data_IF_738888679498
#
_entry.id   IF_738888679498
#
_cell.length_a   1.000
_cell.length_b   1.000
_cell.length_c   1.000
_cell.angle_alpha   90.00
_cell.angle_beta   90.00
_cell.angle_gamma   90.00
#
_symmetry.space_group_name_H-M   'P 1'
#
loop_
_entity.id
_entity.type
_entity.pdbx_description
1 polymer ?
#
# COMPACT_ATOMS: atom_id res chain seq x y z
N UNK A 1 32.12 -9.11 5.94
CA UNK A 1 30.75 -8.65 5.28
C UNK A 1 29.91 -9.00 4.41
N UNK A 2 28.77 -9.12 4.33
CA UNK A 2 27.69 -9.44 3.56
C UNK A 2 27.78 -8.84 2.39
N UNK A 3 28.06 -8.76 0.85
CA UNK A 3 27.77 -7.70 -0.01
C UNK A 3 26.73 -7.67 -0.06
N UNK A 4 25.86 -6.13 -0.29
CA UNK A 4 24.61 -5.72 -0.44
C UNK A 4 24.06 -6.27 -1.82
N UNK A 5 23.01 -7.27 -1.59
CA UNK A 5 22.97 -8.04 -3.25
C UNK A 5 21.29 -6.99 -3.42
N UNK A 6 21.66 -6.59 -4.84
CA UNK A 6 20.14 -6.15 -5.55
C UNK A 6 19.39 -7.04 -6.43
N UNK A 7 18.26 -7.38 -5.74
CA UNK A 7 17.38 -8.21 -6.12
C UNK A 7 15.62 -7.85 -6.64
N UNK A 8 15.31 -8.59 -7.59
CA UNK A 8 13.92 -8.17 -8.02
C UNK A 8 13.17 -9.32 -7.53
N UNK A 9 11.79 -8.71 -7.48
CA UNK A 9 10.88 -9.76 -6.67
C UNK A 9 9.61 -9.97 -7.53
N UNK A 10 8.98 -10.79 -7.74
CA UNK A 10 7.99 -10.65 -9.23
C UNK A 10 6.82 -11.69 -8.42
N UNK A 11 5.83 -11.08 -8.74
CA UNK A 11 4.35 -11.82 -8.07
C UNK A 11 3.90 -12.49 -9.19
N UNK A 12 4.04 -13.89 -9.44
CA UNK A 12 2.72 -14.25 -11.05
C UNK A 12 1.49 -14.51 -10.39
N UNK A 13 0.99 -13.94 -11.39
CA UNK A 13 -0.62 -13.87 -11.34
C UNK A 13 -1.59 -14.92 -12.23
N UNK A 14 -0.49 -16.16 -13.00
CA UNK A 14 -1.22 -17.56 -13.27
C UNK A 14 -1.27 -18.41 -12.33
N UNK A 15 0.08 -18.10 -11.56
CA UNK A 15 0.22 -18.83 -10.12
C UNK A 15 0.34 -21.02 -10.73
N UNK A 16 0.96 -20.60 -11.92
CA UNK A 16 0.97 -21.65 -12.30
C UNK A 16 2.01 -23.32 -11.74
N UNK A 17 3.07 -22.40 -10.84
CA UNK A 17 4.09 -23.28 -10.14
C UNK A 17 4.67 -22.57 -9.11
N UNK A 18 4.87 -21.19 -8.91
CA UNK A 18 5.44 -20.33 -8.16
C UNK A 18 4.15 -19.12 -7.65
N UNK A 19 4.14 -18.61 -6.26
CA UNK A 19 3.33 -17.74 -6.05
C UNK A 19 4.08 -16.56 -5.89
N UNK A 20 5.37 -15.98 -6.25
CA UNK A 20 6.38 -14.62 -5.99
C UNK A 20 7.98 -15.55 -6.29
N UNK A 21 8.81 -15.06 -6.76
CA UNK A 21 9.86 -15.15 -6.88
C UNK A 21 10.66 -14.10 -6.45
N UNK A 22 12.25 -14.22 -5.81
CA UNK A 22 13.27 -13.41 -6.13
C UNK A 22 14.04 -13.91 -6.90
N UNK A 23 14.81 -13.07 -7.69
CA UNK A 23 15.46 -12.64 -8.74
C UNK A 23 16.59 -11.99 -8.31
N UNK A 24 18.02 -12.36 -8.63
CA UNK A 24 19.13 -11.91 -8.96
C UNK A 24 19.54 -10.66 -10.42
N UNK A 25 19.50 -9.36 -9.68
CA UNK A 25 19.38 -8.45 -11.04
C UNK A 25 20.61 -8.81 -11.70
N UNK A 26 21.65 -9.05 -11.75
CA UNK A 26 22.95 -8.67 -12.46
C UNK A 26 22.59 -9.93 -12.73
N UNK A 27 22.26 -11.37 -12.38
CA UNK A 27 22.68 -12.55 -13.32
C UNK A 27 20.77 -13.11 -14.34
N UNK A 28 20.37 -12.11 -13.57
CA UNK A 28 19.01 -12.95 -13.91
C UNK A 28 18.24 -14.17 -13.09
N UNK A 29 19.19 -14.86 -12.42
CA UNK A 29 18.80 -16.39 -12.19
C UNK A 29 18.53 -16.15 -10.86
N UNK A 30 17.21 -16.92 -10.60
CA UNK A 30 16.09 -17.06 -9.51
C UNK A 30 17.18 -17.71 -7.88
N UNK A 31 16.70 -17.11 -7.41
CA UNK A 31 17.47 -16.76 -5.88
C UNK A 31 16.62 -17.91 -5.43
N UNK A 32 15.44 -17.53 -5.04
CA UNK A 32 14.17 -17.84 -3.99
C UNK A 32 12.98 -17.91 -4.94
N UNK A 33 11.77 -19.26 -4.39
CA UNK A 33 10.81 -18.85 -4.93
C UNK A 33 9.82 -19.66 -3.88
N UNK A 34 9.02 -18.72 -3.40
CA UNK A 34 7.79 -19.13 -2.51
C UNK A 34 6.83 -19.49 -3.31
N UNK A 35 5.99 -21.04 -2.81
CA UNK A 35 5.06 -21.73 -3.30
C UNK A 35 4.12 -21.62 -2.05
N UNK A 36 2.50 -21.91 -2.44
CA UNK A 36 1.48 -22.11 -1.78
C UNK A 36 0.70 -20.81 -1.07
N UNK A 37 1.23 -19.79 -2.17
CA UNK A 37 0.24 -18.50 -1.79
C UNK A 37 -0.75 -18.15 -3.04
N UNK A 38 -0.94 -19.14 -3.70
CA UNK A 38 -2.13 -19.28 -4.98
C UNK A 38 -1.66 -18.32 -6.02
N UNK A 39 -2.66 -17.51 -6.55
CA UNK A 39 -2.77 -16.42 -7.49
C UNK A 39 -2.35 -15.25 -6.57
N UNK A 40 -1.42 -14.33 -7.11
CA UNK A 40 -1.01 -13.22 -6.49
C UNK A 40 -2.43 -12.06 -6.89
N UNK A 41 -2.70 -11.25 -6.29
CA UNK A 41 -3.44 -10.20 -6.51
C UNK A 41 -2.21 -9.02 -6.99
N UNK A 42 -3.18 -8.26 -8.07
CA UNK A 42 -2.19 -7.06 -9.27
C UNK A 42 -1.80 -5.84 -7.92
N UNK A 43 -0.58 -5.62 -7.33
CA UNK A 43 -0.42 -4.40 -6.91
C UNK A 43 -0.51 -4.42 -5.24
N UNK A 44 0.19 -6.05 -4.82
CA UNK A 44 -0.75 -6.54 -3.52
C UNK A 44 1.22 -7.33 -3.00
N UNK A 45 2.07 -6.49 -3.99
CA UNK A 45 3.28 -7.41 -3.56
C UNK A 45 4.45 -6.48 -2.53
N UNK A 46 4.46 -6.36 -1.20
CA UNK A 46 5.70 -5.48 -0.51
C UNK A 46 6.71 -6.16 0.37
N UNK A 47 7.85 -5.57 0.58
CA UNK A 47 8.62 -6.00 1.37
C UNK A 47 8.41 -5.60 2.32
N UNK A 48 8.88 -6.00 3.70
CA UNK A 48 8.82 -5.67 4.73
C UNK A 48 10.55 -5.40 5.38
N UNK A 49 10.93 -4.36 5.64
CA UNK A 49 12.65 -4.46 6.01
C UNK A 49 13.34 -5.34 5.45
N UNK A 50 13.71 -5.76 4.19
CA UNK A 50 14.41 -6.59 3.18
C UNK A 50 14.37 -8.33 4.04
N UNK A 51 13.65 -8.27 5.30
CA UNK A 51 13.04 -9.54 5.72
C UNK A 51 12.30 -10.64 5.44
N UNK A 52 11.30 -10.06 5.11
CA UNK A 52 9.84 -10.64 5.04
C UNK A 52 9.28 -9.70 3.76
N UNK A 53 8.26 -10.90 3.17
CA UNK A 53 7.85 -10.76 1.68
C UNK A 53 6.20 -11.38 2.37
N UNK A 54 5.67 -9.80 1.70
CA UNK A 54 3.51 -9.75 1.89
C UNK A 54 2.98 -9.67 0.40
N UNK A 55 2.24 -10.62 0.52
CA UNK A 55 1.82 -10.93 -0.90
C UNK A 55 0.26 -11.23 -0.53
N UNK A 56 -0.90 -10.02 -1.13
CA UNK A 56 -2.40 -11.01 -1.29
C UNK A 56 -2.71 -11.57 -2.07
N UNK A 57 -3.23 -13.13 -2.19
CA UNK A 57 -4.13 -13.89 -2.70
C UNK A 57 -5.02 -13.11 -3.86
N UNK A 58 -4.82 -13.50 -4.88
CA UNK A 58 -6.23 -12.57 -5.96
C UNK A 58 -7.55 -13.01 -5.27
N UNK A 59 -8.58 -12.55 -5.35
CA UNK A 59 -10.03 -12.87 -4.93
C UNK A 59 -10.21 -13.42 -3.54
N UNK A 60 -8.99 -13.38 -2.64
CA UNK A 60 -9.81 -13.72 -0.83
C UNK A 60 -9.10 -12.59 -0.25
N UNK A 61 -9.47 -12.59 0.65
CA UNK A 61 -9.15 -12.32 2.51
C UNK A 61 -7.98 -12.44 3.04
N UNK A 62 -7.19 -13.28 2.04
CA UNK A 62 -5.54 -13.87 2.93
C UNK A 62 -4.37 -13.03 2.08
N UNK A 63 -3.65 -12.59 3.25
CA UNK A 63 -2.36 -11.86 3.03
C UNK A 63 -1.50 -12.74 3.24
N UNK A 64 -0.17 -13.64 2.75
CA UNK A 64 0.61 -14.10 2.83
C UNK A 64 1.79 -13.79 3.25
N UNK A 65 2.89 -14.17 4.41
CA UNK A 65 3.42 -13.28 4.94
C UNK A 65 4.67 -14.51 5.12
N UNK A 66 5.85 -14.24 3.82
CA UNK A 66 7.11 -15.61 4.04
C UNK A 66 8.60 -14.61 4.69
N UNK A 67 9.01 -15.13 5.19
CA UNK A 67 10.79 -15.10 5.77
C UNK A 67 11.55 -14.78 4.41
N UNK A 68 12.17 -13.94 3.99
CA UNK A 68 12.84 -13.91 3.10
C UNK A 68 14.29 -14.68 3.37
N UNK A 69 14.76 -14.39 4.67
CA UNK A 69 15.80 -15.71 4.98
C UNK A 69 15.60 -16.51 5.83
N UNK A 70 16.78 -17.30 6.09
CA UNK A 70 16.36 -18.69 6.99
C UNK A 70 15.60 -19.57 6.44
N UNK A 71 14.38 -20.74 7.18
CA UNK A 71 13.77 -21.85 6.31
C UNK A 71 12.61 -21.11 6.20
N UNK A 72 11.74 -21.91 5.24
CA UNK A 72 10.41 -21.01 4.59
C UNK A 72 9.60 -20.89 5.78
N UNK A 73 9.49 -20.23 6.18
CA UNK A 73 8.07 -19.91 6.84
C UNK A 73 6.99 -19.30 6.42
N UNK A 74 6.06 -19.91 6.13
CA UNK A 74 4.72 -18.67 5.62
C UNK A 74 3.74 -18.66 6.74
N UNK A 75 3.28 -17.41 7.25
CA UNK A 75 1.97 -16.90 8.02
C UNK A 75 0.90 -16.19 7.25
N UNK A 76 -0.19 -16.54 7.45
CA UNK A 76 -1.23 -16.54 6.69
C UNK A 76 -1.93 -14.99 7.49
N UNK A 77 -2.92 -14.50 7.15
CA UNK A 77 -3.10 -12.94 7.84
C UNK A 77 -4.60 -12.99 6.94
N UNK A 78 -5.34 -13.38 7.90
CA UNK A 78 -6.60 -13.05 7.67
C UNK A 78 -7.75 -11.93 7.32
N UNK A 79 -7.59 -11.05 6.27
CA UNK A 79 -8.47 -9.61 6.88
C UNK A 79 -10.21 -10.32 6.44
N UNK A 80 -11.02 -9.16 7.30
CA UNK A 80 -12.30 -9.11 7.28
C UNK A 80 -13.18 -9.65 6.06
N UNK A 81 -12.62 -9.08 4.73
CA UNK A 81 -13.06 -9.32 3.49
C UNK A 81 -12.08 -9.08 2.20
N UNK A 82 -11.91 -9.41 1.21
CA UNK A 82 -11.37 -9.44 -0.11
C UNK A 82 -10.57 -8.67 -0.25
N UNK A 83 -9.20 -8.75 -0.12
CA UNK A 83 -8.43 -7.35 -0.19
C UNK A 83 -7.74 -6.93 -1.77
N UNK A 84 -8.48 -5.72 -1.84
CA UNK A 84 -7.97 -4.66 -3.15
C UNK A 84 -6.74 -4.58 -3.40
N UNK A 85 -5.58 -3.92 -2.11
CA UNK A 85 -4.52 -3.36 -2.35
C UNK A 85 -3.88 -3.81 -1.03
N UNK A 86 -2.39 -3.52 -1.48
CA UNK A 86 -1.82 -4.09 0.00
C UNK A 86 -0.80 -3.26 0.02
N UNK A 87 -0.05 -2.41 0.43
CA UNK A 87 1.65 -1.52 0.72
C UNK A 87 1.66 -1.88 2.55
N UNK A 88 3.49 -1.76 2.77
CA UNK A 88 3.87 -1.34 3.67
C UNK A 88 4.32 -0.47 3.63
N UNK A 89 4.82 0.60 5.21
CA UNK A 89 5.60 1.78 4.80
C UNK A 89 7.09 1.45 4.56
N UNK A 90 7.77 2.35 4.66
CA UNK A 90 9.30 2.10 4.08
C UNK A 90 10.03 1.29 5.58
N UNK A 91 9.78 2.20 7.00
CA UNK A 91 10.18 2.07 7.66
C UNK A 91 9.51 0.09 8.38
N UNK A 92 8.75 -0.39 8.00
CA UNK A 92 8.55 -1.41 7.89
C UNK A 92 7.52 -1.67 9.45
N UNK A 93 7.09 -1.05 10.34
CA UNK A 93 5.89 -0.65 11.17
C UNK A 93 4.67 -1.22 10.56
N UNK A 94 4.13 -0.19 9.28
CA UNK A 94 2.57 -0.54 8.94
C UNK A 94 2.54 -1.50 7.76
N UNK A 95 1.13 -2.15 7.90
CA UNK A 95 0.50 -2.32 6.69
C UNK A 95 -0.52 -1.78 6.29
N UNK A 96 -0.75 -0.78 5.14
CA UNK A 96 -2.14 -0.07 4.65
C UNK A 96 -2.50 -1.22 3.39
N UNK A 97 -3.75 -1.77 4.11
CA UNK A 97 -4.81 -2.59 3.23
C UNK A 97 -5.73 -1.97 2.84
N UNK A 98 -6.10 -1.96 1.35
CA UNK A 98 -7.15 -1.72 1.20
C UNK A 98 -8.75 -2.81 0.54
N UNK A 99 -9.69 -2.19 1.28
CA UNK A 99 -10.92 -3.47 1.55
C UNK A 99 -12.05 -2.47 1.19
N UNK A 100 -12.28 -3.36 -0.26
CA UNK A 100 -13.81 -2.35 -0.81
C UNK A 100 -12.85 -0.90 -0.87
N UNK A 101 -14.00 -0.09 -0.46
CA UNK A 101 -13.96 1.80 -0.10
C UNK A 101 -13.16 1.85 1.39
N UNK A 102 -12.63 0.67 2.10
CA UNK A 102 -12.21 1.18 2.74
C UNK A 102 -10.41 1.14 3.15
N UNK A 103 -9.70 1.51 4.16
CA UNK A 103 -8.53 1.67 4.11
C UNK A 103 -7.84 1.21 5.82
N UNK A 104 -8.05 -0.06 5.75
CA UNK A 104 -6.90 -0.82 7.36
C UNK A 104 -5.63 -0.64 7.42
N UNK A 105 -5.20 -0.10 8.33
CA UNK A 105 -3.69 0.11 8.99
C UNK A 105 -3.73 -0.63 10.07
N UNK A 106 -3.01 -1.56 9.74
CA UNK A 106 -2.03 -2.36 10.70
C UNK A 106 -0.69 -2.30 11.61
N UNK A 107 0.04 -2.39 12.19
CA UNK A 107 0.99 -2.90 13.25
C UNK A 107 1.52 -4.04 13.08
N UNK A 108 2.58 -4.23 12.04
CA UNK A 108 3.23 -5.02 11.95
C UNK A 108 4.04 -6.04 12.94
N UNK A 109 4.36 -5.38 14.10
CA UNK A 109 5.19 -6.06 14.77
C UNK A 109 3.90 -7.05 15.81
N UNK A 110 2.62 -6.17 15.92
CA UNK A 110 1.42 -7.37 16.55
C UNK A 110 0.89 -7.47 15.85
N UNK A 111 0.78 -7.40 15.16
CA UNK A 111 -0.26 -7.68 13.81
C UNK A 111 -1.76 -6.68 14.14
N UNK A 112 -2.05 -6.02 15.39
CA UNK A 112 -3.20 -5.74 15.35
C UNK A 112 -3.89 -4.81 14.51
N UNK A 113 -4.74 -4.28 14.15
CA UNK A 113 -5.70 -3.52 13.75
C UNK A 113 -5.52 -2.22 14.47
N UNK A 114 -4.77 -1.04 13.27
CA UNK A 114 -4.94 0.53 14.63
C UNK A 114 -6.29 1.11 14.08
N UNK A 115 -6.41 1.06 12.90
CA UNK A 115 -7.47 1.96 12.35
C UNK A 115 -8.07 1.89 11.10
N UNK A 116 -8.77 2.59 10.88
CA UNK A 116 -9.55 2.25 9.75
C UNK A 116 -10.24 3.66 9.26
N UNK A 117 -9.99 3.80 7.51
CA UNK A 117 -10.44 4.85 7.15
C UNK A 117 -11.54 4.75 6.25
N UNK A 118 -12.55 5.80 6.21
CA UNK A 118 -13.64 5.20 5.47
C UNK A 118 -14.35 6.88 4.67
N UNK A 119 -13.27 7.36 3.48
CA UNK A 119 -13.45 8.07 2.89
C UNK A 119 -14.09 7.67 1.20
N UNK A 120 -13.27 6.84 0.68
CA UNK A 120 -13.57 6.70 -0.61
C UNK A 120 -15.07 6.22 -0.53
N UNK A 121 -15.68 6.25 -2.03
CA UNK A 121 -17.01 6.09 -2.06
C UNK A 121 -17.27 4.88 -3.13
N UNK A 122 -15.71 4.17 -3.26
CA UNK A 122 -15.91 3.35 -4.65
C UNK A 122 -14.47 2.43 -4.00
N UNK A 123 -14.06 1.59 -4.59
CA UNK A 123 -13.31 0.27 -4.16
C UNK A 123 -12.11 0.99 -4.90
N UNK A 124 -11.23 0.59 -3.86
CA UNK A 124 -9.29 1.05 -3.77
C UNK A 124 -8.67 0.35 -4.35
N UNK A 125 -8.03 1.48 -5.43
CA UNK A 125 -7.32 0.67 -6.08
C UNK A 125 -5.69 0.35 -6.08
N UNK A 126 -5.14 1.62 -5.36
CA UNK A 126 -4.18 1.87 -5.29
C UNK A 126 -3.21 2.73 -4.03
N UNK A 127 -2.38 2.23 -3.60
CA UNK A 127 -2.15 3.16 -2.49
C UNK A 127 -0.22 2.97 -2.72
N UNK A 128 0.25 3.94 -2.35
CA UNK A 128 1.48 4.35 -2.48
C UNK A 128 1.76 5.30 -0.42
N UNK A 129 3.27 5.03 -0.25
CA UNK A 129 3.55 5.17 1.08
C UNK A 129 4.83 6.27 0.17
N UNK A 130 4.88 7.46 1.35
CA UNK A 130 6.06 8.27 0.55
C UNK A 130 7.10 7.35 1.02
N UNK A 131 8.50 7.75 0.72
CA UNK A 131 9.57 7.29 1.31
C UNK A 131 10.22 7.61 2.16
N UNK A 132 9.46 8.49 3.22
CA UNK A 132 9.99 8.72 4.59
C UNK A 132 9.00 8.37 5.34
N UNK A 133 7.84 7.39 5.03
CA UNK A 133 6.54 6.69 5.88
C UNK A 133 5.72 7.89 6.35
N UNK A 134 6.30 9.42 6.43
CA UNK A 134 5.70 10.30 6.90
C UNK A 134 3.88 11.06 6.17
N UNK A 135 3.46 10.49 5.05
CA UNK A 135 2.48 10.11 4.57
C UNK A 135 2.43 9.22 3.77
N UNK A 136 0.81 8.97 2.98
CA UNK A 136 0.51 8.20 2.13
C UNK A 136 -0.56 8.69 1.29
N UNK A 137 -0.96 7.88 -0.02
CA UNK A 137 -1.99 8.16 -0.85
C UNK A 137 -2.89 7.02 -1.00
N UNK A 138 -3.93 7.17 -1.70
CA UNK A 138 -4.60 6.28 -1.78
C UNK A 138 -5.95 6.99 -3.08
N UNK A 139 -5.73 6.19 -3.96
CA UNK A 139 -7.08 6.14 -5.04
C UNK A 139 -7.65 5.03 -5.41
N UNK A 140 -8.88 5.82 -6.01
CA UNK A 140 -10.21 4.65 -5.70
C UNK A 140 -10.61 4.84 -6.99
N UNK A 141 -11.75 4.00 -7.43
CA UNK A 141 -12.16 3.86 -8.72
C UNK A 141 -12.95 4.92 -8.81
N UNK A 142 -13.63 5.81 -7.96
CA UNK A 142 -14.45 7.21 -8.09
C UNK A 142 -13.68 8.13 -8.34
N UNK A 143 -12.76 8.22 -9.13
CA UNK A 143 -11.64 8.80 -9.16
C UNK A 143 -11.38 9.70 -8.31
N UNK A 144 -11.28 9.74 -7.18
CA UNK A 144 -10.87 10.42 -6.02
C UNK A 144 -8.90 10.01 -5.73
N UNK A 145 -8.82 10.73 -4.89
CA UNK A 145 -7.31 10.69 -4.81
C UNK A 145 -7.44 11.55 -2.97
N UNK A 146 -6.73 10.32 -2.32
CA UNK A 146 -6.74 11.22 -0.87
C UNK A 146 -5.74 11.04 -0.49
N UNK A 147 -5.16 12.00 0.28
CA UNK A 147 -3.70 12.02 0.64
C UNK A 147 -4.11 11.91 2.42
N UNK A 148 -2.71 11.59 3.18
CA UNK A 148 -2.60 11.16 4.54
C UNK A 148 -1.54 11.21 5.49
N UNK A 149 -1.96 12.18 6.30
CA UNK A 149 -0.66 12.26 7.07
C UNK A 149 -0.82 11.10 8.08
N UNK A 150 0.60 10.18 8.26
CA UNK A 150 0.78 8.82 8.80
C UNK A 150 0.59 9.63 10.43
N UNK A 151 1.59 10.21 10.82
CA UNK A 151 1.02 10.96 12.23
C UNK A 151 -0.16 11.39 12.92
N UNK A 152 -1.07 11.80 11.82
CA UNK A 152 -2.30 12.35 11.88
C UNK A 152 -3.24 10.95 12.64
N UNK A 153 -3.11 10.45 11.64
CA UNK A 153 -4.12 9.22 11.84
C UNK A 153 -3.41 8.22 12.71
N UNK A 154 -1.93 8.40 13.37
CA UNK A 154 -1.66 7.53 14.40
C UNK A 154 -1.81 8.01 15.82
N UNK A 155 -1.88 9.32 16.00
CA UNK A 155 -1.36 10.41 16.75
C UNK A 155 -2.97 10.27 17.90
N UNK A 156 -4.33 10.35 17.34
CA UNK A 156 -5.51 9.93 17.83
C UNK A 156 -5.35 8.42 17.72
N UNK A 157 -5.18 7.57 17.81
CA UNK A 157 -4.97 6.13 18.92
C UNK A 157 -5.02 6.27 20.26
N UNK A 158 -5.12 7.25 21.00
CA UNK A 158 -4.77 6.97 22.33
C UNK A 158 -5.63 5.75 23.02
N UNK A 159 -4.68 4.94 23.78
CA UNK A 159 -5.31 3.97 24.43
C UNK A 159 -6.44 4.21 25.28
N UNK A 160 -7.78 4.22 25.08
CA UNK A 160 -8.87 4.60 25.85
C UNK A 160 -8.37 2.77 26.79
N UNK A 161 -7.98 2.86 27.72
CA UNK A 161 -8.25 2.25 28.41
C UNK A 161 -9.58 2.90 29.47
N UNK A 162 -11.30 2.21 29.26
CA UNK A 162 -12.24 2.68 30.11
C UNK A 162 -12.67 4.34 30.28
N UNK A 163 -13.20 4.78 29.62
CA UNK A 163 -14.65 5.88 29.88
C UNK A 163 -15.48 6.02 28.83
N UNK A 164 -16.52 6.20 29.32
CA UNK A 164 -17.85 6.33 28.51
C UNK A 164 -17.76 7.84 27.69
N UNK A 165 -17.74 8.62 27.21
CA UNK A 165 -19.02 9.50 25.83
C UNK A 165 -18.23 10.14 25.24
N UNK A 166 -19.26 9.52 24.34
CA UNK A 166 -19.14 10.64 22.71
C UNK A 166 -17.77 11.20 22.30
N UNK A 167 -17.21 10.79 21.12
CA UNK A 167 -16.38 11.25 20.31
C UNK A 167 -15.43 11.11 19.20
N UNK A 168 -15.54 9.74 19.70
CA UNK A 168 -13.98 9.24 19.17
C UNK A 168 -13.86 8.59 17.57
N UNK A 169 -14.78 8.54 17.29
CA UNK A 169 -15.59 8.08 15.92
C UNK A 169 -15.70 9.78 14.54
N UNK A 170 -15.03 11.01 15.41
CA UNK A 170 -14.72 11.85 14.29
C UNK A 170 -14.13 11.40 13.07
N UNK A 171 -14.36 10.99 11.69
CA UNK A 171 -13.91 10.42 10.79
C UNK A 171 -12.46 10.87 10.61
N UNK A 172 -11.18 10.48 10.68
CA UNK A 172 -10.16 10.74 10.63
C UNK A 172 -10.64 10.99 8.34
N UNK A 173 -10.12 12.69 8.35
CA UNK A 173 -10.09 13.04 7.47
C UNK A 173 -8.50 13.34 6.75
N UNK A 174 -8.95 13.42 5.22
CA UNK A 174 -7.37 13.23 4.61
C UNK A 174 -7.30 14.39 4.55
N UNK A 175 -5.99 14.85 4.80
CA UNK A 175 -5.29 16.23 4.52
C UNK A 175 -5.38 17.03 2.97
N UNK A 176 -5.37 15.99 2.33
CA UNK A 176 -5.66 16.55 1.00
C UNK A 176 -7.15 15.70 0.20
N UNK A 177 -7.46 15.98 -0.21
CA UNK A 177 -8.78 15.30 -1.10
C UNK A 177 -8.76 16.03 -2.46
N UNK A 178 -8.42 15.20 -3.73
CA UNK A 178 -8.41 15.55 -5.11
C UNK A 178 -9.55 14.57 -5.56
N UNK A 179 -10.31 15.29 -6.24
CA UNK A 179 -10.79 14.76 -7.61
C UNK A 179 -11.29 15.49 -9.29
N UNK A 180 -9.45 14.81 -9.47
CA UNK A 180 -9.47 15.43 -10.94
C UNK A 180 -9.65 14.86 -11.69
N UNK A 181 -9.72 13.21 -11.57
CA UNK A 181 -9.62 12.55 -12.47
C UNK A 181 -11.55 12.17 -12.69
N UNK A 182 -12.35 11.75 -13.85
CA UNK A 182 -13.47 11.47 -14.19
C UNK A 182 -13.51 10.11 -14.06
N UNK A 183 -12.28 8.76 -13.62
CA UNK A 183 -12.92 7.81 -13.48
C UNK A 183 -11.87 6.85 -13.02
N UNK A 184 -11.68 6.00 -12.43
CA UNK A 184 -10.95 5.26 -11.57
C UNK A 184 -8.99 5.69 -11.92
N UNK A 185 -8.54 5.75 -11.19
CA UNK A 185 -7.09 6.04 -10.61
C UNK A 185 -6.67 4.30 -10.35
N UNK A 186 -5.63 4.41 -11.59
CA UNK A 186 -4.83 3.20 -12.08
C UNK A 186 -3.56 3.64 -11.39
N UNK A 187 -2.61 3.86 -11.16
CA UNK A 187 -1.38 4.15 -10.76
C UNK A 187 -1.37 5.25 -10.06
N UNK A 188 -0.23 5.54 -8.75
CA UNK A 188 0.11 7.01 -7.86
C UNK A 188 2.09 6.61 -7.77
N UNK A 189 2.47 7.39 -8.30
CA UNK A 189 3.63 8.04 -7.98
C UNK A 189 3.96 9.20 -6.85
N UNK A 190 4.42 8.67 -5.95
CA UNK A 190 4.94 9.64 -4.85
C UNK A 190 6.27 9.35 -4.85
N UNK A 191 6.91 11.33 -5.00
CA UNK A 191 7.96 11.70 -5.10
C UNK A 191 8.84 11.82 -3.30
N UNK A 192 10.34 11.44 -3.14
CA UNK A 192 10.93 11.74 -2.11
C UNK A 192 10.83 12.97 -1.51
N UNK A 193 10.13 13.84 -0.71
CA UNK A 193 9.92 15.04 0.16
C UNK A 193 9.39 15.11 0.77
N UNK A 194 10.34 15.28 2.62
CA UNK A 194 8.98 16.10 3.54
C UNK A 194 8.73 17.64 3.62
N UNK A 195 9.45 18.37 1.97
CA UNK A 195 9.14 19.66 1.96
C UNK A 195 8.78 20.05 0.73
N UNK A 196 8.53 18.84 -0.18
CA UNK A 196 8.16 19.50 -1.78
C UNK A 196 7.84 18.21 -2.23
N UNK A 197 6.56 17.32 -1.63
CA UNK A 197 5.87 16.29 -2.13
C UNK A 197 5.29 15.94 -3.53
N UNK A 198 6.21 15.56 -4.54
CA UNK A 198 5.31 15.49 -5.62
C UNK A 198 4.75 14.58 -5.85
N UNK A 199 3.59 14.33 -6.37
CA UNK A 199 3.07 12.93 -6.68
C UNK A 199 2.35 12.94 -8.20
N UNK A 200 2.76 12.16 -8.78
CA UNK A 200 1.71 11.44 -10.03
C UNK A 200 0.27 10.84 -9.80
N UNK A 201 -0.99 11.02 -10.78
CA UNK A 201 -1.66 9.75 -10.68
C UNK A 201 -2.34 9.55 -11.90
N UNK A 202 -2.07 8.68 -12.46
CA UNK A 202 -3.25 8.10 -13.54
C UNK A 202 -4.16 7.08 -13.45
N UNK A 203 -4.90 7.70 -14.36
CA UNK A 203 -6.06 7.18 -14.70
C UNK A 203 -6.93 6.52 -16.04
N UNK A 204 -7.71 5.46 -15.81
CA UNK A 204 -8.45 5.41 -17.55
C UNK A 204 -9.35 6.40 -17.81
N UNK A 205 -8.90 7.45 -17.88
CA UNK A 205 -9.54 8.53 -18.39
C UNK A 205 -8.53 8.73 -19.13
N UNK A 206 -7.55 8.29 -19.18
CA UNK A 206 -6.18 8.68 -20.65
C UNK A 206 -5.01 9.83 -19.67
N UNK A 207 -5.70 10.47 -18.80
CA UNK A 207 -4.88 11.51 -18.40
C UNK A 207 -3.88 11.05 -16.83
N UNK A 208 -2.73 11.46 -16.92
CA UNK A 208 -1.72 11.76 -15.80
C UNK A 208 -2.14 13.00 -15.08
N UNK A 209 -1.91 13.21 -14.13
CA UNK A 209 -1.97 14.62 -13.11
C UNK A 209 -0.99 14.61 -12.58
N UNK A 210 -0.15 15.56 -12.10
CA UNK A 210 0.89 15.62 -11.52
C UNK A 210 0.80 17.20 -9.96
N UNK A 211 0.44 16.69 -9.09
CA UNK A 211 0.45 17.64 -8.00
C UNK A 211 1.46 17.66 -6.94
N UNK A 212 1.26 18.65 -6.58
CA UNK A 212 2.74 19.34 -5.09
C UNK A 212 2.01 19.74 -4.08
N UNK A 213 2.23 19.38 -2.93
CA UNK A 213 1.85 19.07 -1.74
C UNK A 213 1.98 21.17 -1.20
N UNK A 214 3.22 21.58 -1.39
CA UNK A 214 2.95 23.00 -0.94
C UNK A 214 2.74 24.10 -2.03
N UNK A 215 2.28 23.51 -3.07
CA UNK A 215 1.63 24.76 -4.12
C UNK A 215 0.47 23.73 -4.59
N UNK A 216 -0.82 24.35 -4.83
CA UNK A 216 -2.08 24.30 -5.66
C UNK A 216 -1.70 24.84 -7.63
N UNK A 217 -0.45 24.39 -7.72
CA UNK A 217 0.04 24.69 -8.94
C UNK A 217 0.30 23.72 -9.38
N UNK A 218 -0.81 23.56 -10.29
CA UNK A 218 -1.26 22.49 -11.75
C UNK A 218 -0.36 22.70 -13.02
N UNK A 219 0.69 21.42 -13.21
CA UNK A 219 1.00 21.42 -14.48
C UNK A 219 0.46 20.45 -15.35
N UNK A 220 0.07 20.89 -16.92
CA UNK A 220 -0.93 19.67 -17.23
C UNK A 220 0.37 19.38 -18.51
N UNK A 221 0.78 17.89 -18.56
CA UNK A 221 1.47 17.48 -19.65
C UNK A 221 0.53 16.68 -20.17
N UNK A 222 0.58 17.24 -21.66
CA UNK A 222 -0.67 16.26 -22.91
C UNK A 222 0.61 15.23 -23.15
N UNK A 223 0.11 14.40 -23.29
CA UNK A 223 0.57 13.47 -24.34
C UNK A 223 -0.32 13.27 -25.58
N UNK A 224 1.05 13.47 -26.90
CA UNK A 224 0.37 13.91 -27.91
C UNK A 224 -0.24 12.42 -28.72
#
# INVERSE_FOLDING_TARGET
MSATKQVVISGDLNAQTYSATVWDLVTGTTLKTFRNGGVLASKCLSLVSDQFLMAVQKDTAIIHYWALNGKQQQKKIICPAKVNVLTVTPDGHFAIVGIKEQLFIYQLSTGNLLTKLERHFQPITCIKVAGDSSYFISGGEDGYVFVWFTHEILSNTSFSHGSSNDSSLAGKEPKHSWSYHSAQITDIYCAYSRINGKCATCSIDQTCKVNNESALSHFHFFQK
#
